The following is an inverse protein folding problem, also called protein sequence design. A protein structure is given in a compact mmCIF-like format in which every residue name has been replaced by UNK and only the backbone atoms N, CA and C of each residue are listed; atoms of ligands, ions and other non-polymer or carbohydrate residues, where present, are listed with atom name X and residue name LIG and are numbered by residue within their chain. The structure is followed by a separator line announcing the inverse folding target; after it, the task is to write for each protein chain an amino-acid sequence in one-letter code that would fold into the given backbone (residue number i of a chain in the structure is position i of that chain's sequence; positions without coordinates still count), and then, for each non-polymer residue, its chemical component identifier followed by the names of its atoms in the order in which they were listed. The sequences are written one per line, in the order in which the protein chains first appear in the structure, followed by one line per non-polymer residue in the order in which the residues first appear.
data_IF_853643852096
#
_entry.id   IF_853643852096
#
_cell.length_a   1.000
_cell.length_b   1.000
_cell.length_c   1.000
_cell.angle_alpha   90.00
_cell.angle_beta   90.00
_cell.angle_gamma   90.00
#
_symmetry.space_group_name_H-M   'P 1'
#
loop_
_entity.id
_entity.type
_entity.pdbx_description
1 polymer ?
#
# COMPACT_ATOMS: atom_id res chain seq x y z
N UNK A 1 -0.41 -14.30 2.13
CA UNK A 1 -0.40 -13.27 0.57
C UNK A 1 -0.53 -11.33 1.16
N UNK A 2 -1.29 -11.21 2.07
CA UNK A 2 -1.36 -9.76 2.13
C UNK A 2 0.26 -9.37 2.92
N UNK A 3 0.68 -10.10 3.81
CA UNK A 3 1.90 -9.64 4.20
C UNK A 3 2.65 -9.71 3.17
N UNK A 4 3.19 -10.71 2.71
CA UNK A 4 3.73 -10.87 1.06
C UNK A 4 4.01 -9.54 0.08
N UNK A 5 2.50 -8.87 -0.18
CA UNK A 5 1.84 -8.01 -0.80
C UNK A 5 2.80 -6.68 0.01
N UNK A 6 2.57 -6.38 1.13
CA UNK A 6 3.45 -5.08 1.96
C UNK A 6 5.09 -4.96 1.75
N UNK A 7 5.48 -6.64 1.61
CA UNK A 7 6.88 -6.86 1.61
C UNK A 7 7.49 -6.46 0.38
N UNK A 8 6.91 -7.02 -0.45
CA UNK A 8 7.30 -6.58 -2.69
C UNK A 8 7.10 -5.85 -2.47
N UNK A 9 5.80 -4.54 -1.78
CA UNK A 9 5.37 -3.11 -2.14
C UNK A 9 6.55 -2.24 -1.40
N UNK A 10 6.90 -2.71 -0.74
CA UNK A 10 8.37 -1.79 0.38
C UNK A 10 9.56 -2.09 -0.80
N UNK A 11 9.97 -3.55 -1.20
CA UNK A 11 11.33 -3.32 -1.73
C UNK A 11 10.95 -2.76 -3.54
N UNK A 12 9.75 -2.41 -3.81
CA UNK A 12 9.38 -1.66 -5.02
C UNK A 12 9.33 -0.61 -4.60
N UNK A 13 8.98 0.08 -3.54
CA UNK A 13 9.04 1.40 -3.43
C UNK A 13 10.32 2.43 -3.07
N UNK A 14 11.04 1.13 -2.61
CA UNK A 14 12.95 1.59 -2.46
C UNK A 14 13.50 1.27 -3.46
N UNK A 15 13.03 0.65 -4.82
CA UNK A 15 13.98 0.63 -5.92
C UNK A 15 13.37 1.45 -7.12
N UNK A 16 11.96 1.62 -7.01
CA UNK A 16 11.68 2.13 -8.36
C UNK A 16 11.27 3.74 -7.62
N UNK A 17 10.84 4.18 -6.30
CA UNK A 17 10.59 5.40 -6.43
C UNK A 17 11.77 6.07 -5.50
N UNK A 18 12.46 5.17 -4.73
CA UNK A 18 14.04 5.98 -4.07
C UNK A 18 13.44 5.96 -2.38
N UNK A 19 12.30 5.20 -1.71
CA UNK A 19 11.78 5.90 -0.80
C UNK A 19 12.79 4.96 0.29
N UNK A 20 13.20 6.06 0.93
CA UNK A 20 14.21 5.87 2.03
C UNK A 20 13.30 5.67 3.37
N UNK A 21 12.07 5.72 3.75
CA UNK A 21 11.67 5.48 4.99
C UNK A 21 10.25 4.99 4.88
N UNK A 22 10.01 3.89 4.06
CA UNK A 22 8.37 3.00 3.83
C UNK A 22 8.02 3.08 4.97
N UNK A 23 7.10 3.50 5.70
CA UNK A 23 6.07 3.34 5.92
C UNK A 23 4.40 3.42 5.86
N UNK A 24 4.51 1.60 6.39
CA UNK A 24 3.21 0.60 5.69
C UNK A 24 1.92 0.49 6.54
N UNK A 25 0.90 1.24 6.06
CA UNK A 25 -0.90 0.72 6.68
C UNK A 25 -1.38 -0.51 6.04
N UNK A 26 -1.59 -0.93 7.23
CA UNK A 26 -2.80 -2.13 6.33
C UNK A 26 -3.88 -2.05 6.63
N UNK A 27 -4.57 -1.89 5.63
CA UNK A 27 -6.05 -0.66 5.66
C UNK A 27 -7.43 -1.99 6.27
N UNK A 28 -8.04 -1.14 7.07
CA UNK A 28 -8.91 -1.82 7.05
C UNK A 28 -10.25 -1.29 7.47
N UNK A 29 -11.25 -0.74 7.59
CA UNK A 29 -12.31 -0.11 8.11
C UNK A 29 -12.54 0.07 9.80
N UNK A 30 -11.90 -1.11 10.32
CA UNK A 30 -11.22 -0.90 11.56
C UNK A 30 -10.05 -0.75 12.37
N UNK A 31 -10.08 -0.16 13.61
CA UNK A 31 -8.63 1.05 13.96
C UNK A 31 -8.47 -0.17 15.00
N UNK A 32 -7.36 -0.71 15.19
CA UNK A 32 -6.68 -1.26 16.44
C UNK A 32 -8.03 -1.86 17.42
N UNK A 33 -8.08 -3.11 17.17
CA UNK A 33 -9.81 -3.47 17.36
C UNK A 33 -10.96 -2.96 17.74
N UNK A 34 -11.53 -2.17 16.87
CA UNK A 34 -12.65 -1.09 16.88
C UNK A 34 -13.56 -1.81 16.62
N UNK A 35 -13.52 -3.20 15.43
CA UNK A 35 -14.61 -4.08 15.12
C UNK A 35 -13.40 -5.43 14.78
N UNK A 36 -14.40 -6.21 14.80
CA UNK A 36 -14.35 -8.28 14.89
C UNK A 36 -15.14 -8.49 13.48
N UNK A 37 -14.65 -9.01 12.98
CA UNK A 37 -15.77 -9.48 11.50
C UNK A 37 -14.22 -10.91 10.71
N UNK A 38 -14.22 -11.66 10.27
CA UNK A 38 -13.08 -12.52 8.95
C UNK A 38 -12.57 -11.50 8.20
N UNK A 39 -13.00 -10.41 7.75
CA UNK A 39 -12.45 -9.26 7.09
C UNK A 39 -10.99 -8.64 7.69
N UNK A 40 -11.63 -8.22 9.27
CA UNK A 40 -10.75 -7.41 9.77
C UNK A 40 -9.18 -8.39 10.43
N UNK A 41 -10.37 -9.92 10.58
CA UNK A 41 -9.00 -10.83 11.24
C UNK A 41 -8.03 -11.02 9.86
N UNK A 42 -8.47 -10.91 9.14
CA UNK A 42 -7.54 -10.89 8.17
C UNK A 42 -6.47 -10.24 8.00
N UNK A 43 -6.63 -9.55 8.02
CA UNK A 43 -5.67 -8.27 8.04
C UNK A 43 -4.55 -7.42 9.51
N UNK A 44 -5.69 -8.52 11.11
CA UNK A 44 -4.67 -8.29 11.86
C UNK A 44 -3.68 -9.28 12.10
N UNK A 45 -3.81 -10.99 10.45
CA UNK A 45 -3.04 -11.72 10.78
C UNK A 45 -1.97 -11.57 9.85
N UNK A 46 -2.16 -10.90 9.04
CA UNK A 46 -1.00 -10.38 8.10
C UNK A 46 0.03 -9.22 8.97
N UNK A 47 -0.62 -8.76 9.71
CA UNK A 47 -0.01 -7.50 10.84
C UNK A 47 1.03 -8.40 11.88
N UNK A 48 0.32 -9.73 12.51
CA UNK A 48 1.22 -10.94 12.87
C UNK A 48 2.31 -11.25 12.10
N UNK A 49 1.86 -11.87 11.23
CA UNK A 49 3.00 -12.76 10.13
C UNK A 49 4.21 -11.38 10.16
N UNK A 50 4.29 -10.50 9.38
CA UNK A 50 5.15 -9.15 9.61
C UNK A 50 5.76 -9.20 10.62
N UNK A 51 5.18 -9.19 11.87
CA UNK A 51 6.01 -9.12 12.84
C UNK A 51 6.54 -10.29 13.39
N UNK A 52 6.21 -11.74 13.19
CA UNK A 52 7.08 -12.32 12.95
C UNK A 52 7.96 -12.88 11.92
N UNK A 53 8.16 -12.25 11.03
CA UNK A 53 9.28 -11.99 10.20
C UNK A 53 10.06 -10.79 10.46
N UNK A 54 9.87 -10.25 11.26
CA UNK A 54 10.96 -9.27 11.93
C UNK A 54 11.34 -8.24 10.55
N UNK A 55 9.85 -7.55 9.72
CA UNK A 55 10.56 -6.95 8.68
C UNK A 55 11.42 -5.58 8.87
N UNK A 56 12.19 -4.99 7.97
CA UNK A 56 12.78 -3.92 7.84
C UNK A 56 12.61 -2.60 7.80
N UNK A 57 11.33 -2.64 7.77
CA UNK A 57 10.63 -1.42 7.52
C UNK A 57 9.58 -1.55 8.48
N UNK A 58 9.02 0.37 8.83
CA UNK A 58 8.08 0.11 9.75
C UNK A 58 6.53 0.08 8.75
N UNK A 59 5.64 -0.71 10.02
CA UNK A 59 4.15 -0.99 9.56
C UNK A 59 3.39 -0.99 10.97
N UNK A 60 2.20 -1.39 10.52
CA UNK A 60 1.31 -0.96 11.26
C UNK A 60 -0.49 -0.82 11.14
N UNK A 61 -1.14 -2.12 12.02
CA UNK A 61 -2.75 -2.25 11.36
C UNK A 61 -3.20 -2.85 12.30
N UNK A 62 -4.30 -3.33 12.55
CA UNK A 62 -5.25 -2.70 11.03
C UNK A 62 -5.32 -1.24 11.47
N UNK A 63 -6.02 -0.40 10.43
CA UNK A 63 -5.59 1.09 10.66
C UNK A 63 -6.64 1.23 9.22
N UNK A 64 -7.64 2.10 10.04
CA UNK A 64 -8.53 2.99 9.04
C UNK A 64 -7.58 4.30 8.18
N UNK A 65 -8.12 4.29 6.69
CA UNK A 65 -7.41 5.04 5.75
C UNK A 65 -7.15 6.77 6.78
N UNK A 66 -8.72 6.93 7.20
CA UNK A 66 -8.11 8.32 8.07
C UNK A 66 -7.43 8.82 9.19
N UNK A 67 -7.06 7.44 9.95
CA UNK A 67 -6.50 6.96 10.73
C UNK A 67 -4.47 6.77 10.56
N UNK A 68 -4.76 6.35 9.34
CA UNK A 68 -3.21 6.18 8.74
C UNK A 68 -2.73 7.16 7.81
N UNK A 69 -3.42 8.36 7.35
CA UNK A 69 -2.93 9.27 6.67
C UNK A 69 -3.09 10.64 7.28
N UNK A 70 -3.97 10.56 7.93
CA UNK A 70 -4.53 12.23 9.20
C UNK A 70 -4.25 12.27 10.37
N UNK A 71 -3.04 13.01 10.79
CA UNK A 71 -2.13 12.94 11.95
C UNK A 71 -3.16 13.50 13.31
N UNK A 72 -3.80 14.26 13.06
CA UNK A 72 -5.01 14.92 14.17
C UNK A 72 -6.57 13.53 14.86
N UNK A 73 -6.44 12.01 13.62
CA UNK A 73 -7.06 11.14 13.66
C UNK A 73 -6.62 10.44 14.58
N UNK A 74 -5.13 9.57 13.93
CA UNK A 74 -3.74 9.24 14.72
C UNK A 74 -3.79 9.29 15.73
N UNK A 75 -3.49 10.37 16.66
CA UNK A 75 -3.23 10.73 17.72
C UNK A 75 -4.60 10.34 18.77
N UNK A 76 -5.47 10.29 18.49
CA UNK A 76 -6.81 9.99 18.91
C UNK A 76 -7.34 8.52 18.51
N UNK A 77 -7.23 7.62 17.48
CA UNK A 77 -7.58 6.79 17.11
C UNK A 77 -6.26 5.55 17.72
N UNK A 78 -5.36 5.63 17.22
CA UNK A 78 -4.17 4.42 17.77
C UNK A 78 -2.65 5.76 17.77
N UNK A 79 -2.78 6.07 19.38
CA UNK A 79 -1.59 6.68 19.94
C UNK A 79 -0.14 5.56 20.33
N UNK A 80 0.76 6.41 19.62
CA UNK A 80 2.09 6.37 19.90
C UNK A 80 2.38 5.30 18.98
N UNK A 81 1.65 4.98 17.73
CA UNK A 81 2.14 4.41 16.12
C UNK A 81 3.01 5.05 15.80
N UNK A 82 3.98 4.60 14.72
CA UNK A 82 4.80 5.29 14.28
C UNK A 82 4.96 5.03 13.17
N UNK A 83 3.46 4.96 12.24
CA UNK A 83 3.35 4.78 11.37
C UNK A 83 1.52 5.54 11.10
N UNK A 84 0.84 5.24 11.47
CA UNK A 84 -0.66 6.37 11.90
C UNK A 84 0.01 7.86 11.53
N UNK A 85 -1.29 8.24 10.91
CA UNK A 85 -1.24 9.89 10.60
C UNK A 85 0.16 10.37 9.96
N UNK A 86 1.29 9.50 9.32
CA UNK A 86 2.20 9.31 7.90
C UNK A 86 2.53 8.43 7.16
N UNK A 87 1.74 7.71 6.98
CA UNK A 87 1.91 6.39 6.08
C UNK A 87 1.89 7.05 4.87
N UNK A 88 2.94 6.15 4.49
CA UNK A 88 3.14 6.68 2.59
C UNK A 88 3.27 5.13 1.83
N UNK A 89 2.54 4.28 2.59
CA UNK A 89 2.49 3.01 1.46
C UNK A 89 1.33 2.55 2.19
N UNK A 90 0.22 2.12 1.40
CA UNK A 90 -1.19 1.57 1.80
C UNK A 90 -1.68 0.38 1.46
N UNK A 91 -1.56 -0.79 2.25
CA UNK A 91 -1.71 -1.81 1.90
C UNK A 91 -3.27 -1.72 2.03
N UNK A 92 -4.29 -2.21 0.50
CA UNK A 92 -5.62 -2.81 1.04
C UNK A 92 -6.12 -4.32 1.02
N UNK A 93 -7.03 -3.95 1.79
CA UNK A 93 -7.25 -5.68 2.10
C UNK A 93 -7.93 -6.88 0.88
N UNK A 94 -8.16 -6.40 -0.20
CA UNK A 94 -8.53 -7.05 -1.26
C UNK A 94 -8.47 -6.05 -2.14
N UNK A 95 -8.36 -6.39 -3.44
CA UNK A 95 -8.14 -6.30 -4.84
C UNK A 95 -9.15 -5.25 -5.47
N UNK A 96 -10.77 -5.42 -4.73
CA UNK A 96 -12.31 -4.54 -5.12
C UNK A 96 -11.54 -3.43 -4.28
N UNK A 97 -11.33 -2.99 -3.00
CA UNK A 97 -10.89 -2.27 -2.44
C UNK A 97 -10.22 -0.89 -2.94
N UNK A 98 -9.16 -1.48 -3.47
CA UNK A 98 -7.83 -1.17 -3.80
C UNK A 98 -7.88 -0.46 -5.14
N UNK A 99 -8.72 -1.09 -6.10
CA UNK A 99 -9.30 -0.94 -7.52
C UNK A 99 -10.45 0.44 -7.38
N UNK A 100 -11.25 0.36 -6.58
CA UNK A 100 -12.22 1.39 -6.19
C UNK A 100 -11.36 2.37 -5.60
N UNK A 101 -10.52 2.81 -4.38
CA UNK A 101 -9.70 3.27 -3.91
C UNK A 101 -8.76 4.12 -5.23
N UNK A 102 -7.57 3.58 -5.49
CA UNK A 102 -6.76 4.40 -6.31
C UNK A 102 -7.40 5.37 -7.67
N UNK A 103 -8.81 4.52 -8.04
CA UNK A 103 -9.84 5.60 -9.03
C UNK A 103 -10.19 6.27 -8.50
N UNK A 104 -10.90 7.08 -7.05
CA UNK A 104 -11.55 7.63 -6.68
C UNK A 104 -10.22 8.81 -6.24
N UNK A 105 -9.08 8.61 -5.95
CA UNK A 105 -8.23 9.41 -5.77
C UNK A 105 -7.77 10.10 -7.34
N UNK A 106 -7.28 9.11 -8.49
CA UNK A 106 -6.85 9.57 -9.21
C UNK A 106 -8.07 10.91 -9.95
N UNK A 107 -9.85 10.22 -9.90
CA UNK A 107 -10.62 10.67 -10.28
C UNK A 107 -11.03 12.66 -9.68
N UNK A 108 -10.94 12.08 -8.17
CA UNK A 108 -11.88 13.85 -7.64
C UNK A 108 -10.25 14.38 -6.55
N UNK A 109 -8.94 13.84 -7.31
CA UNK A 109 -7.87 14.69 -6.79
C UNK A 109 -7.47 15.02 -7.84
N UNK A 110 -7.75 14.84 -8.96
CA UNK A 110 -6.66 14.79 -10.24
C UNK A 110 -5.29 14.21 -10.14
N UNK A 111 -5.23 13.15 -9.34
CA UNK A 111 -3.62 12.71 -9.07
C UNK A 111 -3.44 11.70 -10.22
N UNK A 112 -2.32 11.50 -10.87
CA UNK A 112 -1.77 10.84 -11.74
C UNK A 112 -1.65 9.46 -10.84
N UNK A 113 -2.00 8.38 -11.82
CA UNK A 113 -2.25 6.88 -11.47
C UNK A 113 -1.16 5.79 -12.22
N UNK A 114 0.20 5.82 -11.36
CA UNK A 114 1.39 5.45 -12.57
C UNK A 114 0.92 3.73 -12.07
N UNK A 115 0.98 2.96 -12.66
CA UNK A 115 0.67 1.56 -13.17
C UNK A 115 -0.54 0.84 -14.11
N UNK A 116 -1.06 -0.25 -13.60
CA UNK A 116 -0.58 -0.61 -12.38
C UNK A 116 0.72 -1.59 -12.43
N UNK A 117 1.46 -1.47 -11.71
CA UNK A 117 2.48 -2.56 -11.40
C UNK A 117 2.67 -3.80 -10.65
N UNK A 118 2.54 -4.74 -12.15
CA UNK A 118 2.67 -6.11 -11.23
C UNK A 118 4.41 -6.56 -10.55
N UNK A 119 4.03 -7.15 -9.14
CA UNK A 119 4.90 -7.32 -8.04
C UNK A 119 5.12 -9.23 -8.07
N UNK A 120 6.45 -9.59 -7.67
CA UNK A 120 6.30 -11.20 -6.89
C UNK A 120 6.55 -11.90 -8.19
N UNK A 121 6.70 -11.28 -9.41
CA UNK A 121 7.58 -12.17 -10.55
C UNK A 121 9.08 -12.25 -10.65
N UNK A 122 9.43 -12.85 -11.24
CA UNK A 122 10.68 -13.34 -11.77
C UNK A 122 11.98 -12.20 -12.32
N UNK A 123 10.91 -11.77 -12.87
CA UNK A 123 11.28 -10.42 -14.25
C UNK A 123 10.36 -9.07 -13.76
N UNK A 124 10.57 -7.97 -14.56
CA UNK A 124 9.89 -7.40 -14.46
C UNK A 124 8.73 -7.00 -15.68
N UNK A 125 7.42 -7.37 -15.46
CA UNK A 125 6.32 -7.69 -16.38
C UNK A 125 5.29 -6.46 -16.04
N UNK A 126 4.95 -5.72 -16.77
CA UNK A 126 3.63 -4.75 -16.24
C UNK A 126 2.38 -4.89 -17.55
N UNK A 127 1.41 -4.19 -16.43
CA UNK A 127 0.32 -4.52 -17.54
C UNK A 127 -0.16 -2.67 -17.78
N UNK A 128 -0.88 -2.84 -18.59
CA UNK A 128 -1.67 -1.44 -18.67
C UNK A 128 -3.27 -1.17 -18.78
N UNK A 129 -3.43 -0.20 -18.74
CA UNK A 129 -5.16 -0.28 -19.09
C UNK A 129 -5.57 -0.01 -19.88
N UNK A 130 -6.72 -0.20 -20.76
CA UNK A 130 -6.84 -0.14 -21.96
C UNK A 130 -7.58 1.37 -22.08
N UNK A 131 -7.51 2.16 -21.40
CA UNK A 131 -7.92 3.32 -21.30
C UNK A 131 -6.30 4.35 -20.70
N UNK A 132 -5.78 3.55 -21.05
CA UNK A 132 -3.87 4.16 -21.06
C UNK A 132 -3.73 5.44 -22.09
N UNK A 133 -3.03 6.60 -21.75
CA UNK A 133 -2.44 7.22 -22.25
C UNK A 133 -1.58 6.95 -22.88
N UNK A 134 -0.51 7.49 -23.98
CA UNK A 134 0.61 7.34 -24.58
C UNK A 134 1.80 7.74 -23.42
N UNK A 135 1.34 8.92 -22.42
CA UNK A 135 2.51 9.01 -21.33
C UNK A 135 2.60 7.81 -20.64
N UNK A 136 1.20 7.22 -20.31
CA UNK A 136 1.06 6.11 -19.26
C UNK A 136 1.94 5.08 -19.80
N UNK A 137 1.80 4.86 -21.15
CA UNK A 137 3.11 3.92 -21.48
C UNK A 137 4.32 4.07 -21.72
N UNK A 138 5.01 5.18 -21.52
CA UNK A 138 6.14 5.76 -21.65
C UNK A 138 6.44 5.58 -19.77
N UNK A 139 5.83 5.91 -18.80
CA UNK A 139 6.38 5.98 -17.71
C UNK A 139 6.15 4.38 -17.50
N UNK A 140 5.54 3.71 -17.43
CA UNK A 140 5.40 2.12 -17.10
C UNK A 140 6.22 1.39 -18.09
N UNK A 141 7.23 2.15 -19.15
CA UNK A 141 8.06 1.18 -20.03
C UNK A 141 9.26 1.99 -19.17
N UNK A 142 9.36 3.25 -18.33
CA UNK A 142 10.73 3.38 -17.72
C UNK A 142 10.92 2.73 -16.79
N UNK A 143 9.90 2.32 -16.02
CA UNK A 143 9.32 1.86 -14.68
C UNK A 143 10.26 0.51 -14.49
N UNK A 144 9.65 -0.38 -16.00
CA UNK A 144 10.12 -1.35 -16.21
C UNK A 144 11.58 -1.47 -16.02
N UNK A 145 12.47 -0.57 -17.12
CA UNK A 145 13.81 -0.39 -17.37
C UNK A 145 14.40 -0.37 -15.84
N UNK A 146 14.49 0.15 -15.23
CA UNK A 146 14.61 0.63 -13.82
C UNK A 146 14.44 -0.91 -13.01
N UNK A 147 13.44 -1.50 -12.93
CA UNK A 147 13.08 -2.64 -12.53
C UNK A 147 14.23 -4.20 -12.66
N UNK A 148 14.82 -3.84 -14.27
CA UNK A 148 15.73 -4.72 -14.86
C UNK A 148 17.02 -4.18 -14.88
N UNK A 149 17.47 -3.52 -13.99
CA UNK A 149 18.87 -3.32 -13.18
C UNK A 149 19.14 -3.69 -12.35
#
# INVERSE_FOLDING_TARGET
QLADIAESTVEKARKVVGMADPRVSMLSFSTKGSASTPEVDKVVEAVNILKERNVDFKFDGELQLDASIVPSVAERKAPGSEVAGKANILIFPDLQSANIGYKLVQRFADAEAIGPLIQGLAAPIHDLSRGCSAQDIVEVAAITAVESI
#
